data_IF_113001647470
#
_entry.id   IF_113001647470
#
_cell.length_a   1.000
_cell.length_b   1.000
_cell.length_c   1.000
_cell.angle_alpha   90.00
_cell.angle_beta   90.00
_cell.angle_gamma   90.00
#
_symmetry.space_group_name_H-M   'P 1'
#
loop_
_entity.id
_entity.type
_entity.pdbx_description
1 polymer ?
#
# COMPACT_ATOMS: atom_id res chain seq x y z
N UNK A 1 16.20 8.32 10.73
CA UNK A 1 15.70 7.13 10.11
C UNK A 1 16.31 7.84 8.35
N UNK A 2 16.89 7.10 7.74
CA UNK A 2 17.82 7.59 6.37
C UNK A 2 16.66 7.67 5.39
N UNK A 3 17.11 8.31 4.17
CA UNK A 3 16.02 7.76 3.12
C UNK A 3 16.04 6.76 2.71
N UNK A 4 17.52 5.50 2.68
CA UNK A 4 17.26 4.18 2.40
C UNK A 4 16.21 3.55 3.25
N UNK A 5 16.72 3.80 4.43
CA UNK A 5 15.94 3.10 5.44
C UNK A 5 14.36 3.27 5.55
N UNK A 6 13.97 4.28 4.97
CA UNK A 6 12.54 4.70 4.62
C UNK A 6 12.13 4.31 3.60
N UNK A 7 12.80 4.49 2.27
CA UNK A 7 12.57 3.30 1.21
C UNK A 7 12.27 2.39 1.10
N UNK A 8 13.26 1.43 2.60
CA UNK A 8 12.82 -0.44 2.36
C UNK A 8 12.08 -0.38 3.26
N UNK A 9 11.33 0.48 4.31
CA UNK A 9 10.52 0.48 5.15
C UNK A 9 8.93 0.49 4.20
N UNK A 10 9.04 1.38 2.94
CA UNK A 10 7.89 1.42 2.22
C UNK A 10 7.82 0.36 1.40
N UNK A 11 8.99 -0.51 1.17
CA UNK A 11 9.05 -1.73 0.14
C UNK A 11 8.68 -2.85 0.68
N UNK A 12 8.74 -3.05 1.98
CA UNK A 12 8.34 -3.89 2.86
C UNK A 12 6.99 -3.55 3.25
N UNK A 13 6.27 -2.93 2.90
CA UNK A 13 4.75 -2.56 3.34
C UNK A 13 4.11 -2.78 1.88
N UNK A 14 4.72 -2.63 0.78
CA UNK A 14 4.38 -2.63 -0.33
C UNK A 14 4.46 -4.06 -0.61
N UNK A 15 5.28 -4.48 -0.19
CA UNK A 15 5.36 -6.62 -0.23
C UNK A 15 4.40 -7.15 0.84
N UNK A 16 3.81 -6.52 1.63
CA UNK A 16 2.91 -7.10 2.51
C UNK A 16 1.65 -6.44 1.91
N UNK A 17 1.22 -5.50 1.24
CA UNK A 17 0.36 -5.03 0.44
C UNK A 17 -0.50 -6.20 -0.69
N UNK A 18 1.02 -6.17 -1.40
CA UNK A 18 0.60 -7.21 -2.85
C UNK A 18 0.03 -8.59 -2.34
N UNK A 19 0.52 -9.24 -1.27
CA UNK A 19 0.12 -10.61 -0.57
C UNK A 19 -1.04 -10.18 -0.60
N UNK A 20 -0.94 -9.31 0.31
CA UNK A 20 -2.91 -9.12 1.20
C UNK A 20 -4.08 -8.99 0.22
N UNK A 21 -3.71 -8.25 -0.63
CA UNK A 21 -4.62 -8.09 -2.05
C UNK A 21 -4.73 -8.56 -2.87
N UNK A 22 -3.97 -10.13 -3.08
CA UNK A 22 -4.14 -10.98 -3.57
C UNK A 22 -5.05 -11.96 -2.73
N UNK A 23 -4.38 -11.93 -1.73
CA UNK A 23 -5.53 -12.78 -1.01
C UNK A 23 -7.37 -12.36 -0.98
N UNK A 24 -7.31 -11.01 -0.35
CA UNK A 24 -8.56 -10.71 -0.39
C UNK A 24 -9.14 -10.59 -2.20
N UNK A 25 -8.60 -10.30 -3.11
CA UNK A 25 -8.98 -10.70 -4.47
C UNK A 25 -9.50 -12.40 -4.81
N UNK A 26 -8.73 -13.13 -4.28
CA UNK A 26 -9.03 -14.30 -4.42
C UNK A 26 -10.16 -14.74 -3.39
N UNK A 27 -10.48 -14.11 -2.58
CA UNK A 27 -11.69 -13.98 -1.08
C UNK A 27 -12.98 -13.65 -2.40
N UNK A 28 -13.17 -12.65 -2.80
CA UNK A 28 -13.99 -12.05 -3.32
C UNK A 28 -14.81 -12.58 -4.48
N UNK A 29 -15.83 -12.36 -4.71
CA UNK A 29 -16.50 -12.76 -5.96
C UNK A 29 -16.76 -11.89 -7.04
N UNK A 30 -16.42 -12.26 -8.13
CA UNK A 30 -16.64 -11.17 -9.67
C UNK A 30 -17.46 -11.32 -9.51
N UNK A 31 -18.57 -13.02 -9.88
CA UNK A 31 -19.68 -12.40 -10.36
C UNK A 31 -20.81 -11.27 -9.16
N UNK A 32 -20.83 -12.04 -8.23
CA UNK A 32 -21.38 -11.13 -7.06
C UNK A 32 -21.21 -10.03 -6.53
N UNK A 33 -19.91 -9.66 -6.52
CA UNK A 33 -19.86 -8.34 -6.26
C UNK A 33 -18.51 -7.85 -6.90
N UNK A 34 -19.03 -7.68 -8.40
CA UNK A 34 -18.13 -7.29 -9.53
C UNK A 34 -17.24 -5.53 -9.36
N UNK A 35 -18.00 -4.48 -8.60
CA UNK A 35 -17.56 -3.74 -7.85
C UNK A 35 -16.05 -3.49 -7.36
N UNK A 36 -16.35 -4.44 -6.23
CA UNK A 36 -15.07 -4.25 -5.20
C UNK A 36 -14.19 -5.22 -5.34
N UNK A 37 -14.36 -6.47 -6.53
CA UNK A 37 -13.87 -7.11 -7.17
C UNK A 37 -12.48 -6.21 -8.35
N UNK A 38 -13.43 -5.67 -9.01
CA UNK A 38 -12.47 -4.62 -9.59
C UNK A 38 -11.92 -3.90 -8.83
N UNK A 39 -12.46 -3.38 -8.13
CA UNK A 39 -11.48 -2.50 -6.85
C UNK A 39 -10.04 -2.98 -6.42
N UNK A 40 -10.38 -4.27 -5.61
CA UNK A 40 -9.44 -4.94 -5.27
C UNK A 40 -8.46 -4.84 -6.29
N UNK A 41 -8.55 -5.44 -7.54
CA UNK A 41 -7.93 -5.81 -8.62
C UNK A 41 -7.05 -4.74 -9.10
N UNK A 42 -7.53 -3.19 -9.13
CA UNK A 42 -6.74 -2.24 -9.16
C UNK A 42 -5.88 -1.66 -8.54
N UNK A 43 -6.50 -1.94 -6.96
CA UNK A 43 -5.43 -1.92 -5.86
C UNK A 43 -4.45 -2.81 -5.83
N UNK A 44 -4.46 -4.17 -5.80
CA UNK A 44 -3.75 -5.04 -6.23
C UNK A 44 -2.31 -4.60 -7.20
N UNK A 45 -2.89 -4.34 -8.65
CA UNK A 45 -1.87 -3.92 -9.59
C UNK A 45 -0.88 -2.13 -9.24
N UNK A 46 -2.08 -1.47 -8.74
CA UNK A 46 -1.01 0.01 -7.77
C UNK A 46 -0.19 -0.60 -7.22
N UNK A 47 0.19 -1.55 -6.29
CA UNK A 47 0.90 -2.26 -4.94
C UNK A 47 1.84 -2.52 -5.64
N UNK A 48 1.69 -3.32 -6.54
CA UNK A 48 2.30 -4.20 -7.56
C UNK A 48 3.91 -3.14 -8.06
N UNK A 49 2.64 -1.99 -9.15
CA UNK A 49 3.90 -0.99 -9.19
C UNK A 49 4.33 -0.04 -8.79
N UNK A 50 4.00 0.47 -7.32
CA UNK A 50 4.96 0.71 -6.21
C UNK A 50 6.28 -0.16 -5.83
N UNK A 51 6.25 -1.37 -5.34
CA UNK A 51 6.61 -2.15 -5.00
C UNK A 51 8.28 -2.30 -5.99
N UNK A 52 7.28 -2.26 -7.32
CA UNK A 52 8.82 -2.40 -8.35
C UNK A 52 9.46 -1.27 -8.71
N UNK A 53 8.92 0.15 -8.21
CA UNK A 53 9.64 1.12 -8.54
C UNK A 53 10.39 1.59 -7.14
N UNK A 54 10.10 0.95 -5.92
CA UNK A 54 10.38 0.83 -4.87
C UNK A 54 11.74 0.03 -4.89
N UNK A 55 11.80 -0.94 -5.22
CA UNK A 55 12.88 -1.92 -5.82
C UNK A 55 13.67 -1.21 -6.15
N UNK A 56 13.55 -0.22 -7.73
CA UNK A 56 14.66 0.74 -8.59
C UNK A 56 15.28 1.93 -7.33
N UNK A 57 14.41 2.24 -6.96
CA UNK A 57 14.68 3.19 -6.15
C UNK A 57 15.74 3.01 -4.88
N UNK A 58 15.55 1.92 -4.37
CA UNK A 58 16.71 1.19 -3.28
C UNK A 58 18.00 1.08 -3.88
N UNK A 59 17.67 0.12 -5.38
CA UNK A 59 18.95 -0.42 -5.82
C UNK A 59 19.76 0.78 -6.38
N UNK A 60 19.14 1.89 -6.55
CA UNK A 60 19.87 3.27 -6.64
C UNK A 60 20.37 3.36 -5.98
N UNK A 61 20.70 3.64 -4.40
CA UNK A 61 21.27 3.60 -3.29
C UNK A 61 22.27 2.72 -2.97
N UNK A 62 22.33 2.32 -3.95
CA UNK A 62 23.51 1.08 -3.65
C UNK A 62 23.37 -0.21 -2.80
N UNK A 63 21.89 -0.44 -2.70
CA UNK A 63 21.33 -1.49 -1.38
C UNK A 63 20.80 -2.33 -2.00
N UNK A 64 21.08 -3.47 -1.73
CA UNK A 64 19.67 -4.58 -1.62
C UNK A 64 18.44 -4.24 -1.19
N UNK A 65 17.11 -4.32 -2.47
CA UNK A 65 15.83 -4.49 -1.93
C UNK A 65 15.31 -5.75 -0.70
N UNK A 66 15.10 -4.79 0.14
CA UNK A 66 14.29 -5.73 1.11
C UNK A 66 13.39 -6.66 -0.02
N UNK A 67 13.35 -8.36 0.83
CA UNK A 67 12.58 -9.27 -0.10
C UNK A 67 11.46 -9.51 0.85
N UNK A 68 10.29 -10.12 -0.16
CA UNK A 68 9.14 -10.19 0.31
C UNK A 68 9.12 -11.47 1.50
N UNK A 69 8.39 -11.53 2.50
CA UNK A 69 8.14 -12.52 3.67
C UNK A 69 7.12 -14.10 2.84
N UNK A 70 7.55 -15.06 3.41
CA UNK A 70 6.73 -15.89 2.72
C UNK A 70 4.91 -15.72 3.36
N UNK A 71 4.98 -15.02 4.43
CA UNK A 71 3.36 -15.03 5.04
C UNK A 71 3.73 -13.60 5.59
N UNK A 72 2.07 -13.31 5.80
CA UNK A 72 1.51 -11.91 5.95
C UNK A 72 0.44 -12.25 7.38
N UNK A 73 0.09 -11.46 7.93
CA UNK A 73 -1.07 -11.22 8.91
C UNK A 73 -1.74 -10.66 8.26
N UNK A 74 -3.37 -11.36 8.26
CA UNK A 74 -4.40 -10.10 8.04
C UNK A 74 -4.97 -9.84 8.65
N UNK A 75 -4.90 -8.50 8.64
CA UNK A 75 -5.80 -7.62 9.54
C UNK A 75 -6.62 -7.63 9.84
N UNK A 76 -7.70 -8.85 9.91
CA UNK A 76 -8.60 -9.29 10.37
C UNK A 76 -9.22 -10.16 9.31
N UNK A 77 -10.77 -10.06 9.84
CA UNK A 77 -11.54 -11.21 9.27
C UNK A 77 -11.95 -11.11 7.64
N UNK A 78 -11.79 -11.72 6.38
CA UNK A 78 -12.51 -11.60 5.51
C UNK A 78 -13.37 -12.42 4.40
N UNK A 79 -14.53 -13.04 5.50
CA UNK A 79 -15.84 -14.14 5.64
C UNK A 79 -16.59 -13.34 4.63
N UNK A 80 -16.67 -12.30 4.39
CA UNK A 80 -18.11 -11.30 3.59
C UNK A 80 -17.13 -9.88 2.97
N UNK A 81 -18.23 -9.12 2.02
CA UNK A 81 -17.53 -8.22 1.38
C UNK A 81 -17.39 -7.01 2.32
N UNK A 82 -18.11 -6.83 3.14
CA UNK A 82 -17.99 -5.51 4.58
C UNK A 82 -16.52 -6.14 5.32
N UNK A 83 -16.54 -7.22 5.69
CA UNK A 83 -15.30 -7.33 6.35
C UNK A 83 -14.03 -7.14 5.05
N UNK A 84 -13.79 -7.78 3.86
CA UNK A 84 -12.86 -7.49 3.07
C UNK A 84 -12.90 -6.22 2.52
N UNK A 85 -13.54 -5.15 2.63
CA UNK A 85 -13.36 -3.90 2.61
C UNK A 85 -13.01 -3.49 3.68
N UNK A 86 -13.49 -3.42 5.09
CA UNK A 86 -12.83 -2.96 6.48
C UNK A 86 -11.11 -3.29 6.63
N UNK A 87 -10.81 -4.50 6.12
CA UNK A 87 -8.90 -5.48 6.11
C UNK A 87 -8.37 -4.39 4.86
N UNK A 88 -9.29 -4.15 3.62
CA UNK A 88 -8.64 -3.25 2.67
C UNK A 88 -8.07 -1.55 3.11
N UNK A 89 -9.33 -0.94 4.01
CA UNK A 89 -9.15 -0.05 4.61
C UNK A 89 -7.93 0.53 5.64
N UNK A 90 -7.97 -0.77 6.60
CA UNK A 90 -6.48 -1.21 7.19
C UNK A 90 -5.20 -1.34 6.50
N UNK A 91 -5.33 -1.91 5.86
CA UNK A 91 -3.92 -1.90 4.93
C UNK A 91 -3.84 -0.65 3.95
N UNK A 92 -4.77 0.30 3.54
CA UNK A 92 -4.35 1.32 3.20
C UNK A 92 -4.00 2.35 3.79
N UNK A 93 -4.43 2.56 5.44
CA UNK A 93 -3.70 3.27 6.33
C UNK A 93 -3.09 3.56 6.63
N UNK A 94 -2.11 1.83 6.58
CA UNK A 94 -0.87 1.12 7.05
C UNK A 94 0.13 1.89 6.06
N UNK A 95 0.39 1.75 4.67
CA UNK A 95 0.56 2.36 3.45
C UNK A 95 0.84 3.87 3.64
N UNK A 96 -0.95 4.83 4.21
CA UNK A 96 -0.67 5.92 3.89
C UNK A 96 0.57 6.54 4.85
N UNK A 97 0.07 6.04 6.26
CA UNK A 97 1.27 6.26 7.16
C UNK A 97 2.74 6.34 6.59
N UNK A 98 2.62 5.00 6.27
CA UNK A 98 4.65 4.56 5.58
C UNK A 98 4.86 5.55 4.79
N UNK A 99 4.31 5.86 3.51
CA UNK A 99 4.37 7.15 2.80
C UNK A 99 4.56 8.83 3.37
N UNK A 100 3.88 8.57 4.18
CA UNK A 100 3.80 10.16 4.82
C UNK A 100 5.23 9.60 5.82
N UNK A 101 6.01 8.99 6.29
CA UNK A 101 7.32 8.75 6.99
C UNK A 101 8.24 8.82 5.58
N UNK A 102 7.88 8.41 4.59
CA UNK A 102 8.88 8.45 3.23
C UNK A 102 9.22 9.96 2.73
N UNK A 103 7.94 10.59 2.54
CA UNK A 103 7.70 12.14 2.38
C UNK A 103 9.27 12.91 3.45
N UNK A 104 8.37 12.55 4.93
CA UNK A 104 9.85 13.10 6.00
C UNK A 104 10.86 13.02 5.80
N UNK A 105 11.12 11.72 4.92
CA UNK A 105 12.53 11.48 5.11
C UNK A 105 13.76 11.60 4.08
N UNK A 106 12.65 12.13 2.79
CA UNK A 106 13.49 11.96 1.78
C UNK A 106 13.33 13.36 0.77
N UNK A 107 14.36 13.73 -0.23
CA UNK A 107 14.23 14.33 -0.83
C UNK A 107 14.73 14.37 -1.89
N UNK A 108 14.31 15.92 -2.63
CA UNK A 108 14.24 15.63 -4.27
C UNK A 108 13.15 14.76 -4.93
N UNK A 109 13.64 14.03 -5.76
CA UNK A 109 12.93 12.98 -7.06
C UNK A 109 12.10 12.23 -5.98
N UNK A 110 12.93 11.61 -5.04
CA UNK A 110 12.60 10.91 -4.62
C UNK A 110 10.87 11.10 -3.54
N UNK A 111 11.26 12.55 -3.17
CA UNK A 111 9.86 13.12 -1.73
C UNK A 111 8.89 13.28 -3.11
N UNK A 112 9.74 14.05 -4.16
CA UNK A 112 8.38 13.95 -5.33
C UNK A 112 7.34 12.84 -5.83
N UNK A 113 8.17 11.51 -5.82
CA UNK A 113 7.44 10.60 -6.01
C UNK A 113 6.54 9.75 -5.13
N UNK A 114 7.30 10.01 -3.36
CA UNK A 114 6.53 9.57 -2.53
C UNK A 114 5.59 10.23 -2.03
N UNK A 115 5.27 11.77 -2.56
CA UNK A 115 3.86 12.73 -2.29
C UNK A 115 3.23 12.11 -3.36
N UNK A 116 3.57 11.59 -4.23
CA UNK A 116 2.10 11.27 -5.51
C UNK A 116 2.02 9.41 -4.83
N UNK A 117 2.94 9.18 -4.45
CA UNK A 117 2.48 7.93 -3.83
C UNK A 117 1.44 7.76 -2.59
N UNK A 118 1.82 8.72 -1.82
CA UNK A 118 1.08 9.37 -0.57
C UNK A 118 -0.20 9.67 -1.00
N UNK A 119 -0.80 10.54 -2.15
CA UNK A 119 -2.14 11.20 -2.41
C UNK A 119 -3.03 9.89 -2.95
N UNK A 120 -2.12 9.12 -3.63
CA UNK A 120 -2.69 7.97 -4.35
C UNK A 120 -3.04 6.83 -3.05
N UNK A 121 -2.68 6.41 -2.10
CA UNK A 121 -2.82 5.77 -1.01
C UNK A 121 -4.09 6.53 -0.12
N UNK A 122 -4.07 7.93 0.29
CA UNK A 122 -4.71 8.48 0.81
C UNK A 122 -6.29 8.70 0.03
N UNK A 123 -6.27 8.26 -1.48
CA UNK A 123 -7.60 8.22 -2.11
C UNK A 123 -8.11 6.79 -2.57
N UNK A 124 -7.22 5.84 -2.21
CA UNK A 124 -7.39 4.63 -1.75
C UNK A 124 -8.38 4.48 -0.36
N UNK A 125 -8.00 4.98 0.13
CA UNK A 125 -8.86 5.04 2.03
C UNK A 125 -9.77 5.52 1.61
N UNK A 126 -10.46 6.72 0.79
CA UNK A 126 -11.54 7.38 0.68
C UNK A 126 -12.44 6.00 -0.13
N UNK A 127 -12.02 5.77 -1.13
CA UNK A 127 -12.30 4.55 -2.15
C UNK A 127 -13.05 3.65 -1.24
N UNK A 128 -12.11 3.00 -0.25
CA UNK A 128 -12.50 2.27 0.83
C UNK A 128 -13.42 2.41 1.95
N UNK A 129 -13.53 3.78 2.20
CA UNK A 129 -15.11 3.92 2.93
C UNK A 129 -14.39 4.91 3.79
N UNK A 130 -12.74 5.59 4.07
CA UNK A 130 -12.58 6.38 5.16
C UNK A 130 -12.18 7.84 4.81
N UNK A 131 -13.31 8.52 5.47
CA UNK A 131 -13.18 9.95 5.60
C UNK A 131 -11.71 10.21 5.09
N UNK A 132 -12.26 11.74 4.38
CA UNK A 132 -10.92 12.50 3.88
C UNK A 132 -10.37 13.30 5.11
N UNK A 133 -9.01 13.08 5.59
CA UNK A 133 -8.15 13.83 6.32
C UNK A 133 -7.62 15.00 5.47
N UNK A 134 -7.21 16.30 6.50
CA UNK A 134 -6.48 17.04 5.83
C UNK A 134 -5.09 16.68 5.88
N UNK A 135 -4.67 15.97 6.42
CA UNK A 135 -2.81 15.69 6.18
C UNK A 135 -2.65 14.07 6.34
N UNK A 136 -3.32 13.53 5.24
CA UNK A 136 -2.76 11.91 5.26
C UNK A 136 -1.45 11.62 5.76
N UNK A 137 -1.51 10.25 6.44
CA UNK A 137 0.10 9.55 6.72
C UNK A 137 0.49 10.20 8.14
N UNK A 138 -0.29 11.49 8.71
CA UNK A 138 -0.12 12.43 9.94
C UNK A 138 -0.51 11.55 10.95
N UNK A 139 -1.97 11.02 10.77
CA UNK A 139 -2.60 10.94 12.15
C UNK A 139 -2.47 8.90 12.58
#
# INVERSE_FOLDING_TARGET
>A
MTPVQALQKALAAEHAAVHLYGLLGAQSSKSRQPVLFARLEQTYDAHRAARDRLTVLVSAKGRDPVAAKVDYVVPGPTGNPAQIEAVARRIERRVTRTYGELVANTSGSDRRWAISALNSAAAREIAFGVPPSHFPGLA
#
